data_IF_299347106358
#
_entry.id   IF_299347106358
#
_cell.length_a   1.000
_cell.length_b   1.000
_cell.length_c   1.000
_cell.angle_alpha   90.00
_cell.angle_beta   90.00
_cell.angle_gamma   90.00
#
_symmetry.space_group_name_H-M   'P 1'
#
loop_
_entity.id
_entity.type
_entity.pdbx_description
1 polymer ?
#
# COMPACT_ATOMS: atom_id res chain seq x y z
N UNK A 1 8.74 -42.30 84.47
CA UNK A 1 9.17 -41.31 83.68
C UNK A 1 9.57 -41.62 82.36
N UNK A 2 8.73 -41.94 81.52
CA UNK A 2 9.17 -42.16 80.25
C UNK A 2 9.50 -41.44 78.91
N UNK A 3 10.74 -41.73 78.76
CA UNK A 3 11.02 -40.43 77.82
C UNK A 3 11.21 -41.28 76.42
N UNK A 4 10.14 -40.74 75.39
CA UNK A 4 9.39 -41.00 73.81
C UNK A 4 10.93 -40.30 73.23
N UNK A 5 11.88 -41.64 72.37
CA UNK A 5 12.82 -40.92 71.57
C UNK A 5 11.93 -41.13 70.29
N UNK A 6 11.92 -39.83 69.14
CA UNK A 6 11.49 -40.15 67.93
C UNK A 6 12.64 -40.03 67.36
N UNK A 7 12.93 -40.68 66.73
CA UNK A 7 13.66 -41.55 65.11
C UNK A 7 12.79 -40.61 63.90
N UNK A 8 13.84 -39.73 63.58
CA UNK A 8 13.33 -39.10 61.95
C UNK A 8 13.93 -39.36 60.94
N UNK A 9 13.13 -40.22 60.28
CA UNK A 9 13.95 -41.08 59.14
C UNK A 9 13.55 -40.37 57.56
N UNK A 10 14.65 -39.56 57.74
CA UNK A 10 14.92 -38.87 56.20
C UNK A 10 14.71 -39.75 55.14
N UNK A 11 14.08 -39.49 54.16
CA UNK A 11 13.82 -40.31 52.84
C UNK A 11 14.14 -38.81 51.99
N UNK A 12 15.51 -39.65 51.44
CA UNK A 12 16.14 -38.72 50.12
C UNK A 12 15.13 -39.07 48.68
N UNK A 13 14.66 -37.94 48.37
CA UNK A 13 13.87 -38.40 47.41
C UNK A 13 14.62 -38.25 45.86
N UNK A 14 15.21 -39.34 45.37
CA UNK A 14 16.03 -39.03 44.07
C UNK A 14 15.07 -38.47 42.99
N UNK A 15 15.01 -37.05 42.94
CA UNK A 15 14.99 -36.20 41.13
C UNK A 15 15.74 -36.83 40.19
N UNK A 16 15.57 -37.93 39.96
CA UNK A 16 15.77 -38.32 38.14
C UNK A 16 14.99 -37.41 37.65
N UNK A 17 15.89 -36.01 37.23
CA UNK A 17 15.35 -35.69 35.70
C UNK A 17 15.50 -36.11 34.42
N UNK A 18 14.85 -36.58 34.14
CA UNK A 18 14.52 -36.81 32.58
C UNK A 18 14.61 -36.02 31.81
N UNK A 19 15.91 -35.73 31.22
CA UNK A 19 16.46 -35.04 30.06
C UNK A 19 15.45 -35.44 28.49
N UNK A 20 14.18 -35.11 28.37
CA UNK A 20 13.67 -35.19 27.59
C UNK A 20 13.86 -34.25 26.44
N UNK A 21 14.16 -34.82 25.35
CA UNK A 21 14.27 -33.68 23.94
C UNK A 21 13.26 -33.41 23.34
N UNK A 22 13.32 -32.29 24.11
CA UNK A 22 11.85 -31.24 23.26
C UNK A 22 12.34 -31.50 21.49
N UNK A 23 11.75 -31.86 21.12
CA UNK A 23 11.10 -32.29 19.83
C UNK A 23 10.99 -31.03 19.53
N UNK A 24 11.49 -30.09 18.66
CA UNK A 24 11.31 -28.50 18.51
C UNK A 24 10.21 -28.60 17.46
N UNK A 25 9.11 -28.52 17.93
CA UNK A 25 7.90 -27.80 17.35
C UNK A 25 7.73 -27.56 16.01
N UNK A 26 7.87 -28.21 14.58
CA UNK A 26 7.95 -27.84 13.68
C UNK A 26 6.93 -26.46 13.75
N UNK A 27 7.29 -25.49 13.07
CA UNK A 27 6.12 -23.99 12.67
C UNK A 27 5.70 -24.76 11.51
N UNK A 28 3.92 -23.66 11.35
CA UNK A 28 3.76 -23.98 10.09
C UNK A 28 4.31 -23.44 8.71
N UNK A 29 4.64 -24.11 7.83
CA UNK A 29 5.09 -22.80 6.91
C UNK A 29 4.59 -22.17 6.10
N UNK A 30 5.03 -20.55 6.45
CA UNK A 30 4.48 -18.96 6.03
C UNK A 30 4.37 -19.29 4.31
N UNK A 31 3.63 -18.55 3.57
CA UNK A 31 3.65 -18.26 2.28
C UNK A 31 3.81 -16.80 2.02
N UNK A 32 4.28 -16.90 0.81
CA UNK A 32 4.70 -15.55 0.33
C UNK A 32 4.06 -15.84 -1.31
N UNK A 33 3.17 -15.02 -1.64
CA UNK A 33 3.12 -15.15 -3.21
C UNK A 33 3.74 -14.62 -3.83
N UNK A 34 4.28 -15.18 -4.96
CA UNK A 34 4.95 -14.41 -5.80
C UNK A 34 4.09 -13.80 -7.06
N UNK A 35 3.27 -12.97 -7.42
CA UNK A 35 2.36 -12.58 -8.24
C UNK A 35 3.25 -11.34 -9.20
N UNK A 36 2.37 -11.30 -10.21
CA UNK A 36 3.25 -9.83 -11.61
C UNK A 36 3.88 -8.75 -10.62
N UNK A 37 4.86 -8.41 -10.62
CA UNK A 37 5.60 -7.83 -10.00
C UNK A 37 5.36 -7.30 -8.92
N UNK A 38 5.40 -8.39 -7.71
CA UNK A 38 4.98 -8.00 -6.36
C UNK A 38 5.26 -9.42 -5.25
N UNK A 39 5.69 -9.39 -4.45
CA UNK A 39 5.43 -10.45 -2.99
C UNK A 39 4.54 -10.26 -2.41
N UNK A 40 3.68 -10.97 -2.04
CA UNK A 40 2.43 -10.82 -1.02
C UNK A 40 2.18 -11.66 -0.25
N UNK A 41 2.41 -11.02 1.26
CA UNK A 41 2.79 -9.91 1.44
C UNK A 41 4.41 -9.25 1.54
N UNK A 42 4.08 -8.59 1.04
CA UNK A 42 5.84 -7.60 1.12
C UNK A 42 6.67 -7.83 2.12
N UNK A 43 6.23 -7.62 3.51
CA UNK A 43 6.61 -7.81 4.77
C UNK A 43 6.00 -9.03 5.36
N UNK A 44 6.87 -10.09 5.94
CA UNK A 44 6.22 -11.40 6.46
C UNK A 44 7.23 -10.99 7.62
N UNK A 45 6.36 -12.08 9.02
CA UNK A 45 7.10 -11.52 10.24
C UNK A 45 6.61 -13.01 10.81
N UNK A 46 8.50 -13.90 11.10
CA UNK A 46 7.83 -15.21 11.49
C UNK A 46 8.36 -15.95 12.42
N UNK A 47 8.69 -16.54 13.30
CA UNK A 47 9.65 -17.08 14.07
C UNK A 47 10.72 -17.73 14.22
N UNK A 48 12.04 -17.94 14.75
CA UNK A 48 13.06 -18.75 14.02
C UNK A 48 12.70 -19.97 14.01
N UNK A 49 13.57 -20.62 12.81
CA UNK A 49 13.29 -22.30 12.49
C UNK A 49 11.81 -21.40 11.42
N UNK A 50 11.26 -20.96 11.42
CA UNK A 50 10.25 -21.15 10.32
C UNK A 50 10.40 -21.34 8.69
N UNK A 51 10.24 -21.85 7.96
CA UNK A 51 9.89 -22.06 6.47
C UNK A 51 9.20 -21.16 5.76
N UNK A 52 9.87 -20.51 4.99
CA UNK A 52 8.51 -19.80 3.98
C UNK A 52 9.08 -19.86 2.71
N UNK A 53 7.34 -20.07 2.03
CA UNK A 53 7.51 -20.74 0.90
C UNK A 53 6.90 -19.46 -0.21
N UNK A 54 7.99 -19.42 -0.85
CA UNK A 54 7.16 -18.23 -2.34
C UNK A 54 6.68 -19.21 -3.39
N UNK A 55 5.33 -18.84 -3.63
CA UNK A 55 4.29 -19.52 -4.49
C UNK A 55 4.45 -18.64 -5.85
N UNK A 56 4.38 -19.09 -6.90
CA UNK A 56 4.64 -18.31 -7.53
C UNK A 56 2.67 -18.90 -8.88
N UNK A 57 2.48 -17.41 -8.69
CA UNK A 57 0.58 -17.21 -9.45
C UNK A 57 0.43 -16.61 -10.35
N UNK A 58 1.53 -15.45 -10.69
CA UNK A 58 1.22 -14.84 -11.68
C UNK A 58 1.65 -15.36 -13.24
N UNK A 59 1.65 -14.72 -14.16
CA UNK A 59 1.64 -14.89 -15.55
C UNK A 59 3.83 -14.75 -16.00
N UNK A 60 4.05 -13.99 -15.35
CA UNK A 60 6.05 -13.59 -15.44
C UNK A 60 6.84 -14.19 -15.04
N UNK A 61 7.84 -14.20 -15.49
CA UNK A 61 8.60 -15.08 -15.04
C UNK A 61 9.35 -14.51 -13.70
N UNK A 62 9.54 -15.05 -12.77
CA UNK A 62 10.30 -14.57 -11.36
C UNK A 62 11.46 -15.36 -10.48
N UNK A 63 12.16 -14.61 -9.82
CA UNK A 63 13.14 -14.98 -8.93
C UNK A 63 12.98 -14.41 -7.47
N UNK A 64 13.58 -15.27 -6.85
CA UNK A 64 13.98 -14.29 -5.14
C UNK A 64 15.21 -14.52 -5.16
N UNK A 65 15.78 -13.63 -4.79
CA UNK A 65 17.56 -13.76 -4.17
C UNK A 65 17.10 -12.32 -3.16
N UNK A 66 17.82 -13.03 -2.43
CA UNK A 66 18.47 -12.14 -1.01
C UNK A 66 19.22 -10.88 -0.97
N UNK A 67 19.37 -9.81 -0.88
CA UNK A 67 19.63 -8.93 -1.01
C UNK A 67 21.39 -8.44 -0.75
N UNK A 68 21.18 -9.47 -0.04
CA UNK A 68 23.01 -9.85 0.73
C UNK A 68 23.77 -11.13 -0.25
N UNK A 69 22.65 -11.80 -1.38
CA UNK A 69 23.06 -12.86 -2.01
C UNK A 69 23.51 -14.02 -1.11
N UNK A 70 23.12 -14.29 -0.09
CA UNK A 70 23.67 -14.91 0.86
C UNK A 70 22.46 -16.45 0.60
N UNK A 71 21.14 -16.23 0.12
CA UNK A 71 20.54 -17.20 -0.72
C UNK A 71 19.68 -16.54 -1.92
N UNK A 72 19.22 -17.58 -2.70
CA UNK A 72 18.50 -17.40 -4.00
C UNK A 72 17.79 -18.82 -4.28
N UNK A 73 16.52 -18.60 -4.96
CA UNK A 73 15.98 -19.58 -5.73
C UNK A 73 16.69 -19.86 -6.65
N UNK A 74 16.68 -20.83 -6.62
CA UNK A 74 17.61 -21.90 -7.93
C UNK A 74 17.04 -22.76 -8.51
N UNK A 75 16.50 -22.63 -9.96
CA UNK A 75 15.40 -23.80 -11.28
C UNK A 75 16.99 -24.15 -11.79
N UNK A 76 16.73 -25.17 -12.25
CA UNK A 76 17.61 -26.15 -12.63
C UNK A 76 17.95 -25.46 -13.64
N UNK A 77 19.45 -26.33 -13.60
CA UNK A 77 20.21 -26.05 -15.53
C UNK A 77 20.25 -25.18 -16.74
N UNK A 78 19.66 -23.88 -16.32
CA UNK A 78 19.56 -23.29 -17.85
C UNK A 78 19.65 -22.00 -17.53
N UNK A 79 19.61 -21.19 -16.33
CA UNK A 79 20.14 -19.55 -16.64
C UNK A 79 20.52 -19.45 -14.90
N UNK A 80 21.62 -18.65 -15.24
CA UNK A 80 22.61 -17.86 -14.35
C UNK A 80 21.72 -17.21 -12.63
N UNK A 81 20.29 -17.30 -12.77
CA UNK A 81 19.62 -16.48 -12.20
C UNK A 81 18.28 -17.31 -11.55
N UNK A 82 18.25 -18.27 -11.50
CA UNK A 82 16.95 -19.03 -11.26
C UNK A 82 16.23 -18.58 -12.05
N UNK A 83 14.72 -19.39 -12.55
CA UNK A 83 13.61 -18.84 -13.15
C UNK A 83 12.44 -19.61 -12.47
N UNK A 84 11.30 -18.68 -11.48
CA UNK A 84 10.60 -19.52 -10.77
C UNK A 84 9.05 -18.76 -11.74
N UNK A 85 8.32 -20.15 -12.21
CA UNK A 85 7.14 -20.01 -13.30
C UNK A 85 5.76 -20.22 -12.51
N UNK A 86 5.07 -19.68 -12.86
CA UNK A 86 3.18 -20.19 -12.85
C UNK A 86 3.56 -21.71 -12.07
N UNK A 87 3.05 -21.78 -10.94
CA UNK A 87 2.72 -22.82 -10.28
C UNK A 87 4.47 -23.49 -9.32
N UNK A 88 5.46 -23.12 -9.73
CA UNK A 88 6.78 -23.51 -8.87
C UNK A 88 6.48 -22.82 -7.50
N UNK A 89 7.35 -23.07 -6.74
CA UNK A 89 7.55 -22.98 -5.34
C UNK A 89 9.09 -22.94 -4.92
N UNK A 90 9.51 -22.03 -4.26
CA UNK A 90 10.32 -22.21 -3.53
C UNK A 90 10.67 -22.06 -1.76
N UNK A 91 11.31 -22.49 -1.33
CA UNK A 91 11.19 -22.60 0.25
C UNK A 91 12.94 -22.68 0.43
N UNK A 92 12.57 -21.22 1.90
CA UNK A 92 14.00 -20.99 2.78
C UNK A 92 13.35 -21.35 4.44
N UNK A 93 14.58 -21.67 5.11
CA UNK A 93 14.15 -21.94 6.29
C UNK A 93 15.15 -20.75 7.42
N UNK A 94 14.18 -19.61 7.83
CA UNK A 94 15.15 -18.96 8.48
C UNK A 94 15.40 -19.44 10.24
N UNK A 95 16.08 -19.28 10.29
CA UNK A 95 16.92 -20.41 11.68
C UNK A 95 17.12 -19.21 12.86
N UNK A 96 17.81 -17.92 12.52
CA UNK A 96 18.17 -16.93 12.97
C UNK A 96 17.81 -15.86 13.15
N UNK A 97 16.69 -14.94 14.28
CA UNK A 97 16.75 -14.00 14.42
C UNK A 97 17.37 -12.52 13.26
N UNK A 98 16.37 -12.02 12.84
CA UNK A 98 16.90 -11.11 11.83
C UNK A 98 15.92 -9.92 10.69
N UNK A 99 16.53 -9.67 9.69
CA UNK A 99 15.96 -8.67 8.95
C UNK A 99 16.75 -9.33 7.48
N UNK A 100 15.64 -10.04 6.61
CA UNK A 100 16.25 -10.62 5.46
C UNK A 100 15.39 -9.81 3.93
N UNK A 101 15.86 -8.88 3.69
CA UNK A 101 15.75 -8.48 2.64
C UNK A 101 16.03 -9.25 1.15
N UNK A 102 14.97 -9.42 -0.06
CA UNK A 102 15.10 -9.87 -0.55
C UNK A 102 14.57 -9.31 -1.96
N UNK A 103 14.76 -9.95 -3.62
CA UNK A 103 13.85 -9.28 -4.62
C UNK A 103 13.75 -9.92 -5.60
N UNK A 104 13.50 -9.43 -6.84
CA UNK A 104 13.50 -10.33 -8.00
C UNK A 104 14.36 -9.48 -9.36
N UNK A 105 15.51 -9.87 -9.82
CA UNK A 105 16.00 -9.02 -10.23
C UNK A 105 15.62 -9.19 -11.68
N UNK A 106 14.49 -9.55 -12.40
CA UNK A 106 13.67 -8.98 -13.21
C UNK A 106 13.23 -8.12 -13.44
N UNK A 107 11.91 -7.85 -12.24
CA UNK A 107 11.66 -6.66 -11.83
C UNK A 107 11.65 -5.28 -11.05
N UNK A 108 13.07 -5.90 -10.26
CA UNK A 108 13.50 -4.48 -9.25
C UNK A 108 14.96 -4.66 -9.31
N UNK A 109 15.63 -4.47 -8.05
CA UNK A 109 16.90 -4.69 -7.56
C UNK A 109 17.18 -4.72 -5.79
N UNK A 110 17.75 -4.56 -5.34
CA UNK A 110 17.86 -5.18 -4.17
C UNK A 110 17.29 -3.76 -3.54
N UNK A 111 16.81 -2.83 -3.40
CA UNK A 111 15.95 -1.98 -2.62
C UNK A 111 15.04 -1.15 -3.33
N UNK A 112 14.64 -1.45 -4.99
CA UNK A 112 13.36 -0.65 -5.56
C UNK A 112 12.92 -2.20 -6.40
N UNK A 113 11.88 -1.90 -6.84
CA UNK A 113 11.17 -2.61 -7.39
C UNK A 113 10.44 -3.87 -6.85
N UNK A 114 10.54 -4.58 -7.38
CA UNK A 114 9.55 -6.12 -6.80
C UNK A 114 10.33 -6.45 -5.85
N UNK A 115 10.31 -5.99 -4.63
CA UNK A 115 11.13 -6.36 -3.04
C UNK A 115 10.32 -7.02 -2.30
N UNK A 116 11.22 -7.13 -1.20
CA UNK A 116 10.07 -7.81 -0.02
C UNK A 116 11.19 -7.59 1.08
N UNK A 117 10.61 -8.09 2.17
CA UNK A 117 11.58 -9.01 3.68
C UNK A 117 10.93 -9.80 4.71
N UNK A 118 11.75 -10.59 5.05
CA UNK A 118 11.68 -11.66 5.86
C UNK A 118 11.79 -11.06 7.49
N UNK A 119 10.89 -10.86 7.94
CA UNK A 119 11.14 -10.25 9.68
C UNK A 119 11.19 -11.44 10.61
N UNK A 120 12.43 -11.89 11.26
CA UNK A 120 12.45 -13.02 11.86
C UNK A 120 12.85 -13.15 13.33
N UNK A 121 11.36 -13.65 14.24
CA UNK A 121 11.83 -13.38 15.63
C UNK A 121 11.34 -11.48 16.42
N UNK A 122 11.91 -11.73 17.26
CA UNK A 122 11.88 -9.72 17.78
C UNK A 122 12.82 -9.09 17.50
N UNK A 123 12.66 -8.70 16.15
CA UNK A 123 13.59 -7.70 16.12
C UNK A 123 12.80 -6.27 15.42
N UNK A 124 13.45 -5.05 15.98
CA UNK A 124 12.90 -4.02 15.89
C UNK A 124 13.47 -3.78 14.11
N UNK A 125 12.03 -4.10 13.34
CA UNK A 125 11.91 -3.49 12.16
C UNK A 125 11.00 -2.54 11.76
N UNK A 126 11.65 -1.05 11.23
CA UNK A 126 11.13 -0.27 10.89
C UNK A 126 10.64 -0.58 9.38
N UNK A 127 9.53 -0.83 8.81
CA UNK A 127 9.79 -0.48 7.49
C UNK A 127 9.92 0.69 6.87
N UNK A 128 10.92 0.82 6.65
CA UNK A 128 11.59 2.09 5.25
C UNK A 128 11.07 1.29 4.16
N UNK A 129 9.63 1.74 4.11
CA UNK A 129 9.22 2.00 2.65
C UNK A 129 10.42 2.77 2.34
N UNK A 130 10.83 3.26 1.53
CA UNK A 130 11.18 4.45 0.51
C UNK A 130 9.97 5.63 1.04
N UNK A 131 9.71 5.75 1.85
CA UNK A 131 9.68 7.09 2.95
C UNK A 131 10.97 7.64 3.10
N UNK A 132 11.53 8.77 1.92
CA UNK A 132 12.21 9.89 2.07
C UNK A 132 11.29 10.39 3.38
N UNK A 133 11.51 10.82 4.81
CA UNK A 133 10.76 11.29 5.99
C UNK A 133 9.74 12.57 5.56
N UNK A 134 8.85 12.28 4.43
CA UNK A 134 7.31 13.10 4.01
C UNK A 134 7.39 13.52 5.26
N UNK A 135 7.65 14.43 6.05
CA UNK A 135 7.63 15.36 6.83
C UNK A 135 5.88 15.72 6.60
N UNK A 136 5.12 14.77 6.65
CA UNK A 136 3.67 14.94 6.52
C UNK A 136 3.41 16.58 7.52
N UNK A 137 2.91 17.59 5.58
CA UNK A 137 2.97 18.43 6.84
C UNK A 137 1.18 18.24 7.17
N UNK A 138 1.11 18.61 8.31
CA UNK A 138 -0.73 18.67 8.96
C UNK A 138 -1.66 19.73 8.84
N UNK A 139 -0.98 20.62 7.93
CA UNK A 139 -1.64 22.12 7.76
C UNK A 139 -3.07 21.69 7.60
N UNK A 140 -3.99 22.76 7.75
CA UNK A 140 -4.97 22.83 6.96
C UNK A 140 -5.47 24.51 6.66
N UNK A 141 -5.33 24.50 4.76
CA UNK A 141 -5.71 25.48 3.89
C UNK A 141 -6.73 25.18 3.76
N UNK A 142 -7.50 26.84 4.22
CA UNK A 142 -9.19 26.78 3.90
C UNK A 142 -9.58 27.77 3.01
N UNK A 143 -10.12 27.39 1.97
CA UNK A 143 -10.94 27.54 0.52
C UNK A 143 -12.47 27.99 0.96
N UNK A 144 -12.52 29.36 0.97
CA UNK A 144 -14.13 29.64 0.96
C UNK A 144 -14.01 31.24 0.89
N UNK A 145 -15.41 31.60 0.71
CA UNK A 145 -15.63 33.11 0.54
C UNK A 145 -14.79 34.16 1.62
N UNK A 146 -14.81 33.73 2.52
CA UNK A 146 -14.18 34.15 4.47
C UNK A 146 -12.85 33.78 4.49
N UNK A 147 -12.22 32.70 3.54
CA UNK A 147 -11.43 31.91 4.45
C UNK A 147 -9.67 32.25 3.83
N UNK A 148 -8.60 31.89 4.24
CA UNK A 148 -7.28 32.17 3.55
C UNK A 148 -7.28 32.29 2.33
N UNK A 149 -7.84 31.34 0.96
CA UNK A 149 -7.85 31.11 -0.01
C UNK A 149 -9.42 31.32 -1.00
N UNK A 150 -9.73 31.98 -2.04
CA UNK A 150 -10.76 31.93 -2.72
C UNK A 150 -11.41 31.06 -3.42
N UNK A 151 -10.12 30.82 -4.36
CA UNK A 151 -9.48 29.49 -4.65
C UNK A 151 -9.11 28.54 -4.63
N UNK A 152 -9.20 27.11 -5.05
CA UNK A 152 -8.83 25.97 -4.64
C UNK A 152 -7.72 25.45 -4.89
N UNK A 153 -7.48 25.79 -6.12
CA UNK A 153 -5.84 26.14 -6.94
C UNK A 153 -4.91 26.72 -6.13
N UNK A 154 -5.27 28.12 -5.64
CA UNK A 154 -4.39 28.85 -5.07
C UNK A 154 -3.70 27.78 -3.87
N UNK A 155 -5.10 27.53 -3.08
CA UNK A 155 -4.54 26.42 -1.60
C UNK A 155 -3.74 25.40 -2.29
N UNK A 156 -4.32 24.54 -3.58
CA UNK A 156 -2.98 23.40 -3.90
C UNK A 156 -2.00 23.87 -4.00
N UNK A 157 -1.36 24.84 -4.66
CA UNK A 157 -0.51 24.95 -4.94
C UNK A 157 0.57 25.77 -4.14
N UNK A 158 0.15 26.17 -2.95
CA UNK A 158 0.53 26.14 -1.96
C UNK A 158 0.41 25.34 -0.67
N UNK A 159 -0.06 24.20 -1.40
CA UNK A 159 0.17 22.82 -0.09
C UNK A 159 1.31 22.43 -0.20
N UNK A 160 1.55 21.77 1.33
CA UNK A 160 2.79 20.13 1.09
C UNK A 160 2.47 18.97 1.13
N UNK A 161 3.21 18.19 1.11
CA UNK A 161 2.65 16.87 1.36
C UNK A 161 2.03 16.80 2.97
N UNK A 162 1.16 16.08 2.85
CA UNK A 162 0.75 15.71 4.56
C UNK A 162 -0.93 16.77 4.08
N UNK A 163 -0.76 18.37 3.72
CA UNK A 163 -1.83 18.95 3.89
C UNK A 163 -3.43 18.53 3.15
N UNK A 164 -3.94 19.30 4.33
CA UNK A 164 -5.40 19.20 3.99
C UNK A 164 -5.92 20.60 2.91
N UNK A 165 -6.24 20.62 2.17
CA UNK A 165 -6.79 21.72 1.67
C UNK A 165 -8.68 21.44 1.74
N UNK A 166 -9.34 22.16 2.38
CA UNK A 166 -10.53 22.07 3.01
C UNK A 166 -11.35 23.56 2.23
N UNK A 167 -12.41 22.51 1.96
CA UNK A 167 -12.97 23.74 0.53
C UNK A 167 -14.61 24.02 1.17
N UNK A 168 -14.66 24.57 2.20
CA UNK A 168 -16.16 25.11 2.17
C UNK A 168 -17.39 25.25 0.85
N UNK A 169 -18.23 26.14 1.71
CA UNK A 169 -19.80 25.78 0.38
C UNK A 169 -19.48 26.94 -0.78
N UNK A 170 -19.65 26.79 -1.86
CA UNK A 170 -19.30 27.31 -2.59
C UNK A 170 -19.21 26.98 -3.98
N UNK A 171 -20.08 27.12 -5.08
CA UNK A 171 -19.38 27.10 -6.62
C UNK A 171 -18.46 27.74 -7.13
N UNK A 172 -17.43 26.66 -7.17
CA UNK A 172 -16.15 26.93 -7.44
C UNK A 172 -16.16 26.84 -9.19
N UNK A 173 -15.67 28.21 -10.47
CA UNK A 173 -15.99 28.04 -11.44
C UNK A 173 -14.66 27.53 -11.65
N UNK A 174 -13.72 26.67 -11.65
CA UNK A 174 -11.99 26.59 -12.10
C UNK A 174 -12.14 25.12 -12.18
N UNK A 175 -10.88 24.60 -12.67
CA UNK A 175 -9.89 23.38 -13.05
C UNK A 175 -9.22 23.50 -11.98
N UNK A 176 -9.22 22.34 -11.22
CA UNK A 176 -7.64 21.93 -10.30
C UNK A 176 -6.74 21.45 -10.80
N UNK A 177 -5.54 21.69 -10.84
CA UNK A 177 -4.20 20.80 -11.15
C UNK A 177 -3.76 20.46 -9.88
N UNK A 178 -3.35 18.80 -9.93
CA UNK A 178 -2.56 18.65 -8.51
C UNK A 178 -1.31 18.06 -8.62
N UNK A 179 -0.07 18.28 -8.53
CA UNK A 179 1.10 18.01 -8.64
C UNK A 179 1.78 17.99 -7.69
N UNK A 180 1.23 17.74 -6.22
CA UNK A 180 2.02 17.17 -4.97
C UNK A 180 1.09 16.69 -4.38
N UNK A 181 2.36 15.44 -3.55
CA UNK A 181 1.36 13.88 -3.43
C UNK A 181 1.02 14.06 -2.17
N UNK A 182 0.40 13.02 -1.48
CA UNK A 182 0.27 12.74 -0.24
C UNK A 182 -0.73 14.04 0.30
N UNK A 183 -1.25 14.76 -0.59
CA UNK A 183 -2.62 15.98 -0.15
C UNK A 183 -4.09 15.21 0.08
N UNK A 184 -5.01 16.18 1.11
CA UNK A 184 -6.08 15.49 0.79
C UNK A 184 -6.82 17.15 0.13
N UNK A 185 -7.68 17.07 -0.98
CA UNK A 185 -8.68 17.36 -0.81
C UNK A 185 -10.26 17.19 -0.57
N UNK A 186 -10.64 18.26 0.34
CA UNK A 186 -11.85 17.73 0.67
C UNK A 186 -12.98 18.67 1.17
N UNK A 187 -14.01 18.38 0.67
CA UNK A 187 -15.06 19.88 0.73
C UNK A 187 -15.69 19.16 1.64
N UNK A 188 -16.57 20.78 2.76
CA UNK A 188 -17.00 20.35 3.92
C UNK A 188 -18.47 19.49 3.70
N UNK A 189 -18.98 20.02 2.75
CA UNK A 189 -20.57 19.26 2.40
C UNK A 189 -20.38 19.15 0.92
N UNK A 190 -20.80 17.51 0.34
CA UNK A 190 -21.10 16.74 -0.32
C UNK A 190 -21.85 17.38 -1.68
N UNK A 191 -22.92 18.07 -0.97
CA UNK A 191 -23.81 18.88 -2.05
C UNK A 191 -23.73 20.36 -1.97
N UNK A 192 -22.65 21.70 -1.04
CA UNK A 192 -22.50 22.70 -0.90
C UNK A 192 -21.61 23.13 -1.97
N UNK A 193 -19.85 22.08 -1.69
CA UNK A 193 -18.65 22.32 -2.57
C UNK A 193 -18.79 21.85 -3.72
N UNK A 194 -19.01 22.64 -4.78
CA UNK A 194 -19.33 22.53 -6.11
C UNK A 194 -18.07 23.09 -7.41
N UNK A 195 -17.86 22.47 -7.75
CA UNK A 195 -16.23 22.75 -9.01
C UNK A 195 -17.30 22.16 -10.33
N UNK A 196 -17.68 23.58 -10.79
CA UNK A 196 -18.07 23.77 -12.34
C UNK A 196 -17.52 24.38 -13.59
N UNK A 197 -16.68 23.00 -14.04
CA UNK A 197 -16.10 23.80 -15.68
C UNK A 197 -17.03 24.60 -16.25
N UNK A 198 -18.26 24.95 -16.25
CA UNK A 198 -19.19 25.76 -17.15
C UNK A 198 -19.12 25.15 -18.50
N UNK A 199 -18.33 24.01 -18.89
CA UNK A 199 -18.26 22.96 -20.24
C UNK A 199 -16.96 24.14 -20.94
N UNK A 200 -15.87 24.72 -20.20
CA UNK A 200 -15.73 25.49 -20.79
C UNK A 200 -13.82 25.23 -20.06
N UNK A 201 -14.09 23.80 -19.83
CA UNK A 201 -12.15 23.58 -19.35
C UNK A 201 -12.43 22.53 -19.50
N UNK A 202 -11.82 21.47 -19.32
CA UNK A 202 -11.39 19.83 -19.91
C UNK A 202 -11.67 18.86 -18.89
N UNK A 203 -10.81 19.19 -17.61
CA UNK A 203 -11.04 18.39 -16.70
C UNK A 203 -11.42 19.28 -15.23
N UNK A 204 -12.63 18.56 -14.22
CA UNK A 204 -12.15 19.34 -13.22
C UNK A 204 -11.45 19.28 -11.99
N UNK A 205 -10.63 17.98 -11.40
CA UNK A 205 -9.23 17.85 -10.98
C UNK A 205 -8.90 17.07 -11.53
N UNK A 206 -7.69 17.31 -12.23
CA UNK A 206 -6.75 16.38 -12.38
C UNK A 206 -5.18 16.48 -11.69
N UNK A 207 -4.81 15.15 -11.42
CA UNK A 207 -3.78 14.41 -10.27
C UNK A 207 -2.96 13.70 -11.82
N UNK A 208 -1.66 14.30 -12.07
CA UNK A 208 -0.55 13.84 -12.81
C UNK A 208 0.67 13.32 -12.17
N UNK A 209 0.91 11.97 -12.49
CA UNK A 209 2.24 11.72 -11.94
C UNK A 209 2.56 11.83 -10.46
N UNK A 210 1.42 11.42 -9.63
CA UNK A 210 1.16 12.27 -8.06
C UNK A 210 0.50 11.06 -7.55
N UNK A 211 1.61 10.61 -6.07
CA UNK A 211 0.78 9.55 -5.45
C UNK A 211 0.42 10.07 -4.13
N UNK A 212 -0.80 8.87 -3.81
CA UNK A 212 -1.12 9.26 -2.36
C UNK A 212 -2.62 10.22 -2.45
N UNK A 213 -2.87 10.97 -3.50
CA UNK A 213 -3.96 12.09 -3.54
C UNK A 213 -5.11 11.77 -3.05
N UNK A 214 -6.33 12.17 -2.19
CA UNK A 214 -7.12 12.07 -1.74
C UNK A 214 -8.20 13.16 -2.25
N UNK A 215 -8.98 12.92 -2.99
CA UNK A 215 -10.68 13.93 -3.12
C UNK A 215 -11.80 13.37 -2.51
N UNK A 216 -12.25 13.90 -1.85
CA UNK A 216 -13.66 13.83 -0.99
C UNK A 216 -14.35 14.79 -0.88
N UNK A 217 -15.50 14.73 -0.83
CA UNK A 217 -16.66 15.07 0.45
C UNK A 217 -17.23 16.38 -0.87
N UNK A 218 -17.24 16.29 -1.89
CA UNK A 218 -17.55 17.33 -3.17
C UNK A 218 -18.47 16.93 -4.38
N UNK A 219 -18.83 18.16 -5.27
CA UNK A 219 -19.36 17.51 -6.00
C UNK A 219 -18.19 18.16 -7.25
N UNK A 220 -18.68 17.64 -8.62
CA UNK A 220 -17.77 17.95 -9.87
C UNK A 220 -18.42 17.92 -10.95
N UNK A 221 -19.04 18.84 -11.68
CA UNK A 221 -19.46 19.18 -12.77
C UNK A 221 -19.23 19.62 -14.34
N UNK A 222 -19.78 19.64 -15.01
CA UNK A 222 -19.92 20.37 -16.35
C UNK A 222 -18.64 20.85 -17.12
N UNK A 223 -17.76 19.60 -17.41
CA UNK A 223 -16.34 19.80 -17.94
C UNK A 223 -16.74 19.09 -18.73
N UNK A 224 -15.46 19.57 -20.40
CA UNK A 224 -15.99 18.88 -21.62
C UNK A 224 -15.35 17.49 -21.60
N UNK A 225 -14.40 17.25 -20.78
CA UNK A 225 -13.80 15.48 -20.27
C UNK A 225 -14.52 14.91 -19.50
N UNK A 226 -13.15 15.11 -18.25
CA UNK A 226 -13.56 14.27 -16.87
C UNK A 226 -13.67 15.44 -15.94
N UNK A 227 -14.66 14.75 -15.14
CA UNK A 227 -14.97 15.37 -13.68
C UNK A 227 -13.66 15.15 -12.43
N UNK A 228 -13.19 13.89 -12.18
CA UNK A 228 -11.57 14.01 -11.73
C UNK A 228 -10.97 12.88 -11.80
N UNK A 229 -9.77 13.00 -12.34
CA UNK A 229 -9.12 12.54 -13.50
C UNK A 229 -7.47 12.29 -12.58
N UNK A 230 -6.84 10.49 -12.07
CA UNK A 230 -5.93 10.44 -11.95
C UNK A 230 -5.04 10.02 -13.11
N UNK A 231 -4.15 10.64 -13.24
CA UNK A 231 -3.18 9.99 -14.33
C UNK A 231 -1.89 9.73 -13.73
N UNK A 232 -1.28 7.83 -13.72
CA UNK A 232 0.30 7.83 -13.27
C UNK A 232 0.22 7.94 -12.22
N UNK A 233 -0.84 7.83 -11.39
CA UNK A 233 -0.88 7.70 -9.78
C UNK A 233 -1.27 6.68 -8.83
N UNK A 234 0.06 6.62 -7.61
CA UNK A 234 -0.19 4.98 -6.87
C UNK A 234 -1.01 5.84 -5.58
N UNK A 235 -1.57 4.55 -5.14
CA UNK A 235 -2.45 4.96 -3.88
C UNK A 235 -3.31 5.99 -3.57
N UNK A 236 -4.23 6.28 -4.69
CA UNK A 236 -5.30 7.43 -5.09
C UNK A 236 -6.60 7.33 -4.28
N UNK A 237 -7.05 7.89 -3.92
CA UNK A 237 -8.71 7.89 -3.10
C UNK A 237 -9.69 9.46 -4.04
N UNK A 238 -10.44 8.43 -4.14
CA UNK A 238 -11.87 9.30 -4.51
C UNK A 238 -12.67 8.78 -3.66
N UNK A 239 -13.72 9.44 -2.74
CA UNK A 239 -14.62 8.68 -1.67
C UNK A 239 -15.78 10.25 -1.72
N UNK A 240 -16.79 9.84 -1.48
CA UNK A 240 -18.00 10.73 -0.96
C UNK A 240 -17.62 11.58 -2.43
N UNK A 241 -18.01 11.20 -3.52
CA UNK A 241 -18.24 12.21 -4.05
C UNK A 241 -19.57 12.38 -5.24
N UNK A 242 -19.87 13.45 -5.79
CA UNK A 242 -20.67 13.61 -6.95
C UNK A 242 -20.71 14.06 -7.91
N UNK A 243 -20.63 13.42 -8.91
CA UNK A 243 -19.93 13.84 -9.98
C UNK A 243 -20.80 13.67 -11.40
N UNK A 244 -21.47 14.46 -11.97
CA UNK A 244 -22.41 14.27 -13.06
C UNK A 244 -22.14 15.45 -14.06
N UNK A 245 -22.49 15.16 -15.43
CA UNK A 245 -22.62 15.83 -16.65
C UNK A 245 -21.62 16.41 -16.90
N UNK A 246 -20.15 15.28 -16.98
CA UNK A 246 -18.95 15.82 -17.81
C UNK A 246 -19.01 14.89 -19.00
N UNK A 247 -18.12 15.54 -19.84
CA UNK A 247 -18.35 15.10 -21.63
C UNK A 247 -17.69 13.88 -21.60
N UNK A 248 -16.73 13.17 -20.73
CA UNK A 248 -16.26 12.15 -21.14
C UNK A 248 -16.65 10.93 -20.15
N UNK A 249 -16.02 10.92 -18.99
CA UNK A 249 -15.84 10.58 -17.97
C UNK A 249 -16.23 11.27 -15.96
N UNK A 250 -17.00 10.60 -15.30
CA UNK A 250 -17.14 10.73 -14.15
C UNK A 250 -15.93 10.82 -13.11
N UNK A 251 -15.26 9.66 -13.14
CA UNK A 251 -14.12 9.95 -12.24
C UNK A 251 -12.98 8.32 -13.49
N UNK A 252 -12.11 9.28 -13.57
CA UNK A 252 -11.31 8.41 -14.57
C UNK A 252 -9.66 8.44 -13.54
N UNK A 253 -9.70 6.68 -13.11
CA UNK A 253 -8.05 6.35 -13.05
C UNK A 253 -7.14 5.95 -14.21
N UNK A 254 -6.63 6.31 -14.91
CA UNK A 254 -5.19 6.25 -15.91
C UNK A 254 -4.21 6.09 -15.81
N UNK A 255 -3.68 4.66 -16.39
CA UNK A 255 -2.17 4.20 -16.13
C UNK A 255 -2.06 4.07 -14.38
N UNK A 256 -3.01 4.05 -13.24
CA UNK A 256 -2.77 4.28 -12.13
C UNK A 256 -3.04 2.99 -11.52
N UNK A 257 -2.85 2.86 -9.84
CA UNK A 257 -2.38 1.12 -9.20
C UNK A 257 -2.98 2.16 -7.63
N UNK A 258 -3.46 1.10 -7.08
CA UNK A 258 -3.51 1.16 -5.60
C UNK A 258 -4.85 1.99 -5.01
N UNK A 259 -5.69 2.62 -6.33
CA UNK A 259 -6.73 3.29 -5.95
C UNK A 259 -7.56 2.60 -5.39
N UNK A 260 -8.42 3.64 -4.86
CA UNK A 260 -10.07 2.87 -4.32
C UNK A 260 -11.16 4.38 -4.55
N UNK A 261 -12.02 3.86 -5.19
CA UNK A 261 -13.11 4.21 -5.15
C UNK A 261 -14.02 4.64 -3.94
N UNK A 262 -14.72 5.08 -3.61
CA UNK A 262 -15.75 4.55 -2.61
C UNK A 262 -16.72 5.59 -2.50
N UNK A 263 -17.96 5.30 -2.05
CA UNK A 263 -19.58 6.33 -2.25
C UNK A 263 -19.36 7.12 -3.03
N UNK A 264 -19.13 6.98 -4.46
CA UNK A 264 -18.90 7.86 -5.71
C UNK A 264 -20.32 7.59 -5.84
N UNK A 265 -20.82 8.63 -6.41
CA UNK A 265 -22.24 9.00 -7.42
C UNK A 265 -22.11 9.56 -8.68
N UNK A 266 -22.34 8.85 -9.62
CA UNK A 266 -21.49 8.94 -11.31
C UNK A 266 -22.74 9.12 -12.10
N UNK A 267 -22.86 10.55 -12.43
CA UNK A 267 -24.34 10.39 -13.82
C UNK A 267 -24.18 11.32 -14.57
N UNK A 268 -24.56 10.74 -15.59
CA UNK A 268 -25.00 11.98 -17.13
C UNK A 268 -23.85 12.21 -17.79
N UNK A 269 -22.63 11.26 -18.01
CA UNK A 269 -21.69 11.30 -18.53
C UNK A 269 -21.44 10.65 -19.94
N UNK A 270 -21.47 10.63 -20.98
CA UNK A 270 -21.49 10.19 -22.36
C UNK A 270 -20.64 8.76 -22.40
N UNK A 271 -19.57 8.39 -21.85
CA UNK A 271 -18.89 7.29 -21.61
C UNK A 271 -19.07 6.30 -20.50
N UNK A 272 -18.72 6.80 -19.68
CA UNK A 272 -18.79 5.78 -18.52
C UNK A 272 -18.90 6.90 -16.87
N UNK A 273 -19.27 6.51 -16.21
CA UNK A 273 -19.48 7.19 -14.87
C UNK A 273 -18.07 7.17 -13.82
N UNK A 274 -17.64 6.06 -13.69
CA UNK A 274 -16.58 5.41 -13.27
C UNK A 274 -16.01 4.57 -14.48
N UNK A 275 -14.42 4.93 -14.51
CA UNK A 275 -13.61 4.22 -15.44
C UNK A 275 -12.26 3.94 -14.55
N UNK A 276 -11.80 2.71 -14.78
CA UNK A 276 -10.47 2.66 -14.49
C UNK A 276 -9.44 1.85 -15.30
N UNK A 277 -8.86 2.22 -16.10
CA UNK A 277 -7.98 1.87 -17.43
C UNK A 277 -6.71 1.94 -17.93
N UNK A 278 -6.52 1.27 -18.57
CA UNK A 278 -5.07 1.72 -19.46
C UNK A 278 -3.94 1.58 -18.67
N UNK A 279 -3.88 0.86 -17.64
CA UNK A 279 -2.57 0.04 -16.66
C UNK A 279 -2.12 -0.70 -17.32
N UNK A 280 -0.99 -1.10 -17.57
CA UNK A 280 -0.46 -1.65 -18.32
C UNK A 280 1.69 -2.12 -17.49
N UNK A 281 1.30 -3.31 -16.37
CA UNK A 281 0.76 -4.06 -16.49
C UNK A 281 -0.20 -3.66 -14.82
N UNK A 282 -1.09 -3.98 -15.50
CA UNK A 282 -1.91 -3.73 -13.78
C UNK A 282 -2.78 -4.58 -13.07
N UNK A 283 -2.35 -5.13 -12.03
CA UNK A 283 -3.68 -6.27 -11.39
C UNK A 283 -4.74 -5.60 -10.35
N UNK A 284 -5.80 -5.29 -11.42
CA UNK A 284 -7.22 -5.29 -10.90
C UNK A 284 -7.68 -6.47 -10.32
#
# INVERSE_FOLDING_TARGET
MSKFLRVLSLSMLLFLFACGSEEAASLDPQIVKVVDDEFSPRVLYVEPGTTVIWESGGANNHNVIASDGSWQAISSDYFEYGIITKGDQYEHTFNEPGIYDYYCPYHGTNNKGMVGTIVVGDVDYVVTEDITEVTLSENVLKVGKNEQYTKIQDAVDDAATGDLVLIGPGVYNESVTVTTSYITLRGTDRNKVIIDGQFMSENGIQIYETDGVTVENLSVRNFTLNGVYWNTSKGFKGSYLTVYNNGDYGVYAFNSTDGVFDNVYASGHPDSGIYIGQCYPCNS
#
